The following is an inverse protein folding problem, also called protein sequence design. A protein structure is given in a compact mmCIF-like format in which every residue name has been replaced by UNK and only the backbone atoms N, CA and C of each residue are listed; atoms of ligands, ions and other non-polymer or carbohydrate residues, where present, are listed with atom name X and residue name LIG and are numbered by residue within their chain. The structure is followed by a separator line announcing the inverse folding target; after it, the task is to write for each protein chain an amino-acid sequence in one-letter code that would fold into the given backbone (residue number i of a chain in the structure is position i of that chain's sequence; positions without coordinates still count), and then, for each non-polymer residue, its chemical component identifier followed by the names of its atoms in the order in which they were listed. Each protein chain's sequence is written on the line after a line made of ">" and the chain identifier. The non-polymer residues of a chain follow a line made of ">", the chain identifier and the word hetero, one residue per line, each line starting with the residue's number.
data_IF_181911593376
#
_entry.id   IF_181911593376
#
_cell.length_a   1.000
_cell.length_b   1.000
_cell.length_c   1.000
_cell.angle_alpha   90.00
_cell.angle_beta   90.00
_cell.angle_gamma   90.00
#
_symmetry.space_group_name_H-M   'P 1'
#
loop_
_entity.id
_entity.type
_entity.pdbx_description
1 polymer ?
#
# COMPACT_ATOMS: atom_id res chain seq x y z
N UNK A 1 72.75 -34.12 -35.60
CA UNK A 1 71.19 -33.17 -35.90
C UNK A 1 70.11 -33.66 -35.56
N UNK A 2 70.15 -32.85 -33.91
CA UNK A 2 68.88 -33.50 -33.33
C UNK A 2 67.53 -32.79 -33.21
N UNK A 3 66.99 -32.97 -33.81
CA UNK A 3 65.30 -33.31 -33.33
C UNK A 3 64.81 -32.61 -32.52
N UNK A 4 64.63 -31.13 -32.23
CA UNK A 4 63.63 -30.56 -30.95
C UNK A 4 61.84 -30.94 -31.27
N UNK A 5 61.62 -31.78 -30.44
CA UNK A 5 60.15 -31.84 -30.25
C UNK A 5 59.21 -31.15 -29.22
N UNK A 6 58.75 -30.41 -29.63
CA UNK A 6 57.69 -28.93 -28.96
C UNK A 6 56.60 -29.36 -28.93
N UNK A 7 56.30 -29.89 -27.89
CA UNK A 7 54.61 -30.66 -27.51
C UNK A 7 54.02 -29.54 -26.50
N UNK A 8 52.60 -28.79 -27.68
CA UNK A 8 51.74 -27.88 -26.77
C UNK A 8 50.58 -28.15 -26.20
N UNK A 9 50.90 -27.92 -24.88
CA UNK A 9 49.97 -28.17 -23.99
C UNK A 9 48.30 -27.39 -23.92
N UNK A 10 47.35 -27.87 -24.37
CA UNK A 10 46.49 -26.53 -24.41
C UNK A 10 45.53 -26.80 -23.54
N UNK A 11 45.44 -25.44 -22.90
CA UNK A 11 44.87 -25.49 -21.78
C UNK A 11 43.29 -25.78 -21.41
N UNK A 12 42.18 -26.77 -20.64
CA UNK A 12 41.24 -26.98 -20.71
C UNK A 12 40.50 -25.84 -19.75
N UNK A 13 40.39 -24.72 -20.06
CA UNK A 13 39.84 -23.51 -19.66
C UNK A 13 38.08 -23.45 -19.82
N UNK A 14 37.76 -24.04 -20.71
CA UNK A 14 36.41 -24.18 -20.98
C UNK A 14 35.07 -24.80 -20.49
N UNK A 15 35.51 -25.80 -19.91
CA UNK A 15 34.42 -27.07 -19.18
C UNK A 15 33.90 -26.14 -17.94
N UNK A 16 34.25 -25.44 -17.42
CA UNK A 16 33.56 -24.55 -16.08
C UNK A 16 32.55 -23.77 -16.26
N UNK A 17 32.66 -23.04 -17.56
CA UNK A 17 31.11 -21.95 -17.74
C UNK A 17 30.34 -22.77 -17.99
N UNK A 18 30.35 -23.67 -18.48
CA UNK A 18 28.91 -23.96 -19.09
C UNK A 18 27.91 -25.15 -17.73
N UNK A 19 28.51 -24.93 -17.18
CA UNK A 19 27.99 -25.81 -15.52
C UNK A 19 27.10 -24.86 -14.39
N UNK A 20 27.50 -23.70 -14.50
CA UNK A 20 27.09 -22.10 -13.72
C UNK A 20 25.62 -21.86 -14.74
N UNK A 21 26.12 -22.01 -15.51
CA UNK A 21 24.68 -21.66 -16.56
C UNK A 21 23.17 -22.29 -16.10
N UNK A 22 23.40 -23.52 -15.96
CA UNK A 22 22.76 -24.89 -16.10
C UNK A 22 22.18 -24.48 -14.67
N UNK A 23 22.32 -24.08 -13.59
CA UNK A 23 22.07 -23.42 -11.87
C UNK A 23 21.40 -22.56 -12.01
N UNK A 24 21.15 -21.88 -13.07
CA UNK A 24 20.43 -20.54 -12.77
C UNK A 24 19.01 -20.53 -13.65
N UNK A 25 18.97 -21.54 -14.48
CA UNK A 25 17.50 -21.88 -15.21
C UNK A 25 16.49 -22.44 -14.38
N UNK A 26 16.64 -23.06 -13.30
CA UNK A 26 16.00 -23.53 -12.71
C UNK A 26 15.11 -22.98 -11.16
N UNK A 27 15.38 -21.84 -10.55
CA UNK A 27 15.16 -20.58 -10.24
C UNK A 27 13.55 -19.71 -10.58
N UNK A 28 12.99 -20.35 -11.85
CA UNK A 28 11.70 -19.75 -12.24
C UNK A 28 10.79 -19.91 -12.47
N UNK A 29 10.66 -21.40 -12.09
CA UNK A 29 9.22 -22.41 -12.13
C UNK A 29 8.75 -22.57 -10.82
N UNK A 30 7.93 -21.57 -10.56
CA UNK A 30 6.68 -21.36 -9.94
C UNK A 30 6.45 -21.50 -8.50
N UNK A 31 7.44 -20.55 -8.13
CA UNK A 31 7.31 -19.87 -6.84
C UNK A 31 6.18 -18.58 -6.81
N UNK A 32 5.83 -18.86 -5.03
CA UNK A 32 4.87 -17.48 -5.25
C UNK A 32 5.64 -16.75 -5.42
N UNK A 33 5.20 -15.04 -6.21
CA UNK A 33 5.70 -14.20 -6.37
C UNK A 33 6.20 -13.29 -4.79
N UNK A 34 7.01 -12.38 -5.11
CA UNK A 34 7.61 -11.80 -4.11
C UNK A 34 6.57 -11.32 -2.96
N UNK A 35 5.31 -10.41 -3.52
CA UNK A 35 4.10 -9.92 -2.92
C UNK A 35 3.43 -11.10 -1.90
N UNK A 36 2.84 -12.09 -2.84
CA UNK A 36 2.22 -13.41 -2.49
C UNK A 36 3.16 -14.18 -1.24
N UNK A 37 3.89 -14.28 -1.08
CA UNK A 37 5.24 -14.81 -0.32
C UNK A 37 4.91 -13.90 1.08
N UNK A 38 5.14 -12.64 0.97
CA UNK A 38 5.05 -11.52 1.55
C UNK A 38 3.52 -11.15 2.73
N UNK A 39 2.45 -11.52 1.71
CA UNK A 39 0.90 -11.50 2.26
C UNK A 39 0.92 -12.85 3.07
N UNK A 40 1.17 -13.82 2.29
CA UNK A 40 1.25 -15.16 2.98
C UNK A 40 1.71 -15.48 4.88
N UNK A 41 2.68 -14.21 4.76
CA UNK A 41 2.83 -14.00 6.42
C UNK A 41 2.52 -13.04 7.48
N UNK A 42 1.20 -12.01 6.53
CA UNK A 42 0.70 -11.55 7.24
C UNK A 42 -0.31 -12.23 8.02
N UNK A 43 0.34 -11.76 9.04
CA UNK A 43 -0.92 -12.19 10.71
C UNK A 43 -2.61 -11.67 9.88
N UNK A 44 -3.29 -12.81 10.42
CA UNK A 44 -4.60 -12.27 9.97
C UNK A 44 -5.70 -10.70 11.08
N UNK A 45 -5.14 -10.75 12.21
CA UNK A 45 -5.32 -9.76 12.94
C UNK A 45 -4.66 -8.53 12.28
N UNK A 46 -3.99 -7.96 11.25
CA UNK A 46 -3.28 -6.99 10.77
C UNK A 46 -3.60 -6.46 9.47
N UNK A 47 -4.56 -7.38 8.83
CA UNK A 47 -5.36 -6.91 7.94
C UNK A 47 -5.78 -6.09 8.15
N UNK A 48 -6.80 -5.73 9.30
CA UNK A 48 -7.92 -4.93 10.28
C UNK A 48 -6.72 -4.19 11.18
N UNK A 49 -5.96 -3.55 11.39
CA UNK A 49 -5.17 -3.54 12.97
C UNK A 49 -5.38 -2.53 13.80
N UNK A 50 -5.38 -3.15 14.71
CA UNK A 50 -5.31 -1.73 15.91
C UNK A 50 -4.51 -0.69 16.11
N UNK A 51 -4.60 0.02 14.85
CA UNK A 51 -3.44 1.28 15.23
C UNK A 51 -4.07 2.47 15.78
N UNK A 52 -3.08 3.21 16.63
CA UNK A 52 -3.48 4.10 17.36
C UNK A 52 -4.18 5.32 16.79
N UNK A 53 -5.08 6.30 17.14
CA UNK A 53 -5.67 7.46 17.02
C UNK A 53 -4.53 8.52 16.15
N UNK A 54 -3.50 8.44 16.61
CA UNK A 54 -1.99 9.05 15.80
C UNK A 54 -1.17 8.46 14.78
N UNK A 55 -1.57 7.22 15.06
CA UNK A 55 -0.42 6.26 13.84
C UNK A 55 -1.77 6.22 12.37
N UNK A 56 -2.70 6.48 12.81
CA UNK A 56 -4.03 6.24 11.82
C UNK A 56 -3.90 7.61 10.93
N UNK A 57 -3.81 8.82 11.84
CA UNK A 57 -4.05 10.17 10.93
C UNK A 57 -1.92 10.36 10.17
N UNK A 58 -1.14 9.82 10.97
CA UNK A 58 0.04 10.43 10.30
C UNK A 58 -0.03 9.34 8.89
N UNK A 59 -0.58 8.24 8.77
CA UNK A 59 -0.70 7.52 7.65
C UNK A 59 -1.44 8.30 6.69
N UNK A 60 -2.47 8.79 7.19
CA UNK A 60 -3.56 9.25 6.37
C UNK A 60 -2.73 10.90 5.83
N UNK A 61 -2.18 11.14 6.41
CA UNK A 61 -1.38 12.85 5.75
C UNK A 61 0.19 12.18 5.19
N UNK A 62 0.49 11.29 4.70
CA UNK A 62 1.51 10.62 4.73
C UNK A 62 1.16 9.89 3.24
N UNK A 63 0.43 9.14 3.06
CA UNK A 63 -0.12 8.42 2.25
C UNK A 63 -1.13 8.90 1.42
N UNK A 64 -1.93 9.81 2.12
CA UNK A 64 -3.07 10.53 1.01
C UNK A 64 -3.37 12.02 0.75
N UNK A 65 -2.70 13.07 1.72
CA UNK A 65 -2.16 14.11 1.35
C UNK A 65 -1.01 14.33 1.02
N UNK A 66 0.14 14.12 0.73
CA UNK A 66 1.44 14.06 1.06
C UNK A 66 1.68 13.11 -0.19
N UNK A 67 1.29 12.35 -0.95
CA UNK A 67 1.43 11.06 -1.41
C UNK A 67 1.44 12.12 -3.12
N UNK A 68 2.21 11.20 -3.43
CA UNK A 68 2.47 11.42 -5.06
C UNK A 68 1.39 11.96 -6.17
N UNK A 69 1.29 12.12 -6.94
CA UNK A 69 0.15 12.97 -7.96
C UNK A 69 -0.60 11.97 -8.72
N UNK A 70 0.03 10.51 -8.94
CA UNK A 70 -0.44 9.42 -9.55
C UNK A 70 -0.26 8.16 -8.98
N UNK A 71 -1.06 7.05 -9.18
CA UNK A 71 -1.22 6.10 -8.48
C UNK A 71 0.10 4.91 -8.27
N UNK A 72 0.80 5.24 -9.33
CA UNK A 72 1.83 4.37 -9.91
C UNK A 72 3.16 4.99 -8.63
N UNK A 73 3.45 6.66 -8.30
CA UNK A 73 4.06 7.06 -7.37
C UNK A 73 3.35 6.49 -5.96
N UNK A 74 2.15 6.23 -5.98
CA UNK A 74 1.74 6.05 -4.81
C UNK A 74 1.87 4.60 -4.12
N UNK A 75 1.81 3.82 -5.29
CA UNK A 75 2.25 2.32 -4.94
C UNK A 75 3.73 2.11 -4.92
N UNK A 76 4.49 2.57 -5.19
CA UNK A 76 6.04 2.85 -5.38
C UNK A 76 6.34 3.38 -3.61
N UNK A 77 5.48 4.46 -3.27
CA UNK A 77 5.98 5.07 -1.75
C UNK A 77 5.29 3.56 -0.94
N UNK A 78 4.46 2.98 -1.05
CA UNK A 78 3.77 1.94 -0.27
C UNK A 78 4.84 1.22 -0.32
N UNK A 79 4.98 0.20 -1.44
CA UNK A 79 5.97 -0.74 -1.15
C UNK A 79 7.17 -0.02 -0.92
N UNK A 80 8.26 0.81 -0.84
CA UNK A 80 8.95 1.42 -0.14
C UNK A 80 9.09 1.79 1.86
N UNK A 81 7.56 1.54 2.10
CA UNK A 81 7.30 1.42 3.45
C UNK A 81 7.40 0.14 4.07
N UNK A 82 6.84 -0.61 3.02
CA UNK A 82 6.63 -2.20 3.38
C UNK A 82 5.68 -2.65 2.99
N UNK A 83 4.78 -2.12 2.38
CA UNK A 83 3.45 -2.32 2.13
C UNK A 83 3.60 -3.65 1.48
N UNK A 84 2.72 -4.23 1.60
CA UNK A 84 2.40 -5.34 0.38
C UNK A 84 0.35 -4.96 -0.04
N UNK A 85 0.31 -5.54 -1.40
CA UNK A 85 -0.79 -5.62 -1.70
C UNK A 85 -1.75 -6.80 -1.32
N UNK A 86 -2.64 -6.83 -0.74
CA UNK A 86 -3.94 -7.57 -0.05
C UNK A 86 -4.40 -8.46 -0.92
N UNK A 87 -4.54 -8.31 -2.23
CA UNK A 87 -4.94 -9.24 -3.28
C UNK A 87 -4.02 -8.50 -4.86
N UNK A 88 -3.88 -9.59 -5.65
CA UNK A 88 -3.05 -9.33 -6.74
C UNK A 88 -3.25 -8.36 -7.49
N UNK A 89 -5.29 -8.28 -8.38
CA UNK A 89 -5.93 -7.60 -8.89
C UNK A 89 -5.99 -6.26 -7.84
N UNK A 90 -6.31 -4.74 -8.53
CA UNK A 90 -7.52 -3.96 -8.43
C UNK A 90 -8.76 -4.53 -8.24
N UNK A 91 -9.57 -3.98 -6.96
CA UNK A 91 -10.94 -4.31 -7.36
C UNK A 91 -11.49 -3.16 -7.41
N UNK A 92 -12.20 -2.77 -8.85
CA UNK A 92 -13.06 -1.86 -9.38
C UNK A 92 -11.93 -0.56 -9.20
N UNK A 93 -10.55 -0.36 -9.61
CA UNK A 93 -9.84 0.01 -9.70
C UNK A 93 -8.85 0.65 -8.34
N UNK A 94 -9.45 0.07 -7.31
CA UNK A 94 -9.15 0.17 -6.02
C UNK A 94 -8.09 -0.62 -5.11
N UNK A 95 -6.97 -0.23 -5.32
CA UNK A 95 -5.90 -1.67 -4.67
C UNK A 95 -6.02 -0.94 -2.90
N UNK A 96 -5.82 -2.21 -2.11
CA UNK A 96 -5.94 -2.18 -0.38
C UNK A 96 -4.29 -2.78 -0.11
N UNK A 97 -3.59 -1.66 0.24
CA UNK A 97 -1.98 -2.31 1.05
C UNK A 97 -2.18 -2.88 2.70
N UNK A 98 -1.51 -3.76 2.92
CA UNK A 98 -1.32 -4.34 3.59
C UNK A 98 -0.04 -4.02 4.64
N UNK A 99 0.09 -4.28 5.97
CA UNK A 99 1.96 -4.51 6.37
C UNK A 99 1.64 -5.55 7.84
N UNK A 100 2.29 -6.03 7.93
CA UNK A 100 2.56 -7.22 9.25
C UNK A 100 2.78 -6.59 10.34
N UNK A 101 2.35 -5.46 10.78
CA UNK A 101 2.57 -4.38 11.75
C UNK A 101 1.65 -3.85 12.11
N UNK A 102 1.06 -3.16 13.41
CA UNK A 102 0.42 -2.23 13.77
C UNK A 102 0.10 -0.66 13.22
N UNK A 103 0.42 -0.45 11.95
CA UNK A 103 0.45 0.51 10.55
C UNK A 103 -0.92 0.05 10.10
N UNK A 104 -2.15 1.08 10.22
CA UNK A 104 -3.02 1.33 9.51
C UNK A 104 -3.40 0.85 8.16
N UNK A 105 -4.00 0.33 7.56
CA UNK A 105 -4.05 -0.31 6.02
C UNK A 105 -4.19 0.83 5.34
N UNK A 106 -3.65 1.15 4.30
CA UNK A 106 -4.38 1.73 3.15
C UNK A 106 -4.48 1.28 1.86
N UNK A 107 -5.86 2.12 1.43
CA UNK A 107 -6.35 1.63 -0.19
C UNK A 107 -6.38 2.88 -0.98
N UNK A 108 -5.80 2.98 -1.83
CA UNK A 108 -6.03 4.13 -3.01
C UNK A 108 -6.00 3.63 -4.27
N UNK A 109 -6.23 4.43 -4.92
CA UNK A 109 -7.56 4.25 -6.33
C UNK A 109 -7.16 6.15 -7.33
N UNK A 110 -7.73 6.03 -8.59
CA UNK A 110 -7.84 7.08 -9.54
C UNK A 110 -8.02 8.51 -8.96
N UNK A 111 -9.26 8.17 -7.73
CA UNK A 111 -9.71 9.09 -7.12
C UNK A 111 -9.99 9.22 -5.69
N UNK A 112 -9.43 8.37 -5.12
CA UNK A 112 -9.43 8.08 -3.83
C UNK A 112 -8.21 7.46 -3.12
N UNK A 113 -7.78 8.33 -1.90
CA UNK A 113 -6.93 7.57 -0.94
C UNK A 113 -8.05 7.39 0.37
N UNK A 114 -7.68 6.20 1.14
CA UNK A 114 -8.15 6.06 2.10
C UNK A 114 -6.88 5.38 3.47
N UNK A 115 -7.16 5.56 4.75
CA UNK A 115 -6.53 4.98 5.82
C UNK A 115 -6.94 4.34 6.66
N UNK A 116 -7.62 3.46 6.83
CA UNK A 116 -8.30 2.04 7.69
C UNK A 116 -7.87 1.29 8.93
N UNK A 117 -8.41 1.24 9.74
CA UNK A 117 -8.09 0.56 11.01
C UNK A 117 -8.85 0.05 12.28
N UNK A 118 -9.19 -1.19 13.11
CA UNK A 118 -9.89 -0.92 13.98
C UNK A 118 -10.48 0.21 14.56
N UNK A 119 -11.53 0.03 14.80
CA UNK A 119 -12.24 1.32 15.87
C UNK A 119 -11.76 1.60 17.21
N UNK A 120 -11.28 2.28 17.68
CA UNK A 120 -10.70 2.84 18.87
C UNK A 120 -11.32 4.27 19.24
N UNK A 121 -10.83 4.09 20.50
CA UNK A 121 -11.49 5.49 21.41
C UNK A 121 -10.43 6.65 20.92
N UNK A 122 -10.56 7.62 20.67
CA UNK A 122 -10.31 9.15 20.04
C UNK A 122 -10.02 9.09 18.63
N UNK A 123 -10.51 8.55 17.89
CA UNK A 123 -9.78 8.07 16.55
C UNK A 123 -11.08 9.57 16.03
N UNK A 124 -11.96 9.98 16.20
CA UNK A 124 -12.87 10.90 15.90
C UNK A 124 -12.39 12.43 16.01
N UNK A 125 -11.92 12.09 17.06
CA UNK A 125 -11.51 13.92 17.56
C UNK A 125 -10.30 13.87 17.64
N UNK A 126 -8.95 12.92 17.41
CA UNK A 126 -7.83 13.19 16.67
C UNK A 126 -8.12 13.65 14.96
N UNK A 127 -8.98 12.71 14.21
CA UNK A 127 -9.24 13.44 12.93
C UNK A 127 -9.56 14.66 12.79
N UNK A 128 -10.84 15.32 13.31
CA UNK A 128 -11.47 16.51 13.41
C UNK A 128 -9.76 17.44 14.10
N UNK A 129 -9.39 17.32 14.93
CA UNK A 129 -8.42 17.95 15.15
C UNK A 129 -7.35 18.61 14.25
N UNK A 130 -7.01 16.86 13.49
CA UNK A 130 -6.05 17.32 12.23
C UNK A 130 -6.41 18.00 11.16
N UNK A 131 -7.83 17.47 10.43
CA UNK A 131 -8.56 18.33 9.47
C UNK A 131 -8.61 20.02 9.76
N UNK A 132 -8.80 20.58 11.14
CA UNK A 132 -8.89 21.94 11.42
C UNK A 132 -7.37 22.60 11.50
N UNK A 133 -6.47 21.76 11.97
CA UNK A 133 -4.78 22.62 11.91
C UNK A 133 -4.63 22.25 10.44
N UNK A 134 -4.73 21.39 9.52
CA UNK A 134 -3.78 20.83 8.05
C UNK A 134 -5.12 21.40 7.29
N UNK A 135 -6.23 21.75 7.15
CA UNK A 135 -7.04 22.32 6.13
C UNK A 135 -7.96 23.56 7.29
N UNK A 136 -6.89 24.80 7.18
CA UNK A 136 -7.37 25.51 7.80
C UNK A 136 -8.96 25.88 6.93
N UNK A 137 -9.53 25.85 5.77
CA UNK A 137 -10.19 26.33 5.06
C UNK A 137 -11.14 25.23 4.41
N UNK A 138 -11.37 23.94 5.04
CA UNK A 138 -12.21 22.67 5.33
C UNK A 138 -13.42 23.44 5.55
N UNK A 139 -14.43 22.93 5.00
CA UNK A 139 -15.79 23.69 5.39
C UNK A 139 -17.04 21.99 5.86
N UNK A 140 -17.05 22.00 6.89
CA UNK A 140 -18.32 20.91 6.93
C UNK A 140 -19.24 21.00 5.80
N UNK A 141 -19.77 19.53 5.29
CA UNK A 141 -20.86 19.51 4.78
C UNK A 141 -21.91 18.18 4.91
N UNK A 142 -23.16 18.52 4.69
CA UNK A 142 -23.90 17.48 5.25
C UNK A 142 -23.45 16.07 4.87
N UNK A 143 -23.95 14.89 5.78
CA UNK A 143 -23.16 12.86 5.71
C UNK A 143 -24.77 12.53 4.91
N UNK A 144 -25.77 13.54 4.90
CA UNK A 144 -26.57 12.02 4.33
C UNK A 144 -26.52 11.73 2.90
N UNK A 145 -26.32 12.47 2.25
CA UNK A 145 -25.63 12.14 0.95
C UNK A 145 -24.55 11.78 0.33
N UNK A 146 -23.51 11.28 1.50
CA UNK A 146 -22.27 10.66 1.18
C UNK A 146 -22.12 9.70 1.56
N UNK A 147 -23.00 8.82 2.12
CA UNK A 147 -23.42 7.18 2.37
C UNK A 147 -23.56 7.21 3.95
N UNK A 148 -24.26 5.62 4.09
CA UNK A 148 -24.93 5.51 5.61
C UNK A 148 -23.94 5.47 6.58
N UNK A 149 -22.57 5.53 6.23
CA UNK A 149 -21.53 4.94 7.48
C UNK A 149 -20.65 6.18 7.71
N UNK A 150 -20.31 7.39 7.06
CA UNK A 150 -19.89 8.68 6.87
C UNK A 150 -20.25 9.78 8.33
N UNK A 151 -19.39 9.17 9.27
CA UNK A 151 -19.40 10.32 10.08
C UNK A 151 -19.24 11.46 10.41
N UNK A 152 -18.67 12.12 9.52
CA UNK A 152 -17.94 13.35 9.28
C UNK A 152 -17.58 14.02 7.88
N UNK A 153 -18.28 14.45 7.39
CA UNK A 153 -17.32 15.03 6.09
C UNK A 153 -16.91 16.87 5.82
N UNK A 154 -15.61 17.25 5.25
CA UNK A 154 -14.96 18.42 4.83
C UNK A 154 -15.02 18.68 3.06
N UNK A 155 -15.58 19.80 2.88
CA UNK A 155 -15.39 20.35 1.38
C UNK A 155 -13.66 20.66 1.66
N UNK A 156 -12.59 20.36 0.83
CA UNK A 156 -11.14 21.11 0.95
C UNK A 156 -10.85 21.40 -0.29
N UNK A 157 -9.94 22.11 -0.96
CA UNK A 157 -9.14 22.79 -1.78
C UNK A 157 -9.15 21.47 -2.39
N UNK A 158 -10.38 21.47 -3.81
CA UNK A 158 -9.48 19.88 -4.84
C UNK A 158 -10.24 18.49 -4.57
N UNK A 159 -11.02 18.74 -3.04
CA UNK A 159 -11.64 17.10 -2.50
C UNK A 159 -12.53 17.44 -1.51
N UNK A 160 -12.98 16.40 -0.94
CA UNK A 160 -13.47 15.59 -0.24
C UNK A 160 -12.92 14.79 0.78
N UNK A 161 -12.90 15.55 2.19
CA UNK A 161 -12.31 14.64 3.28
C UNK A 161 -13.48 14.19 4.10
N UNK A 162 -13.44 12.88 3.95
CA UNK A 162 -14.52 11.99 5.31
C UNK A 162 -13.81 11.34 6.32
N UNK A 163 -14.70 11.16 6.95
CA UNK A 163 -14.38 9.84 8.05
C UNK A 163 -15.51 8.54 8.41
N UNK A 164 -15.18 7.61 8.23
CA UNK A 164 -16.28 6.57 8.10
C UNK A 164 -16.41 5.78 9.73
N UNK A 165 -17.23 5.56 9.60
CA UNK A 165 -17.14 3.89 10.83
C UNK A 165 -18.10 2.99 10.27
N UNK A 166 -17.52 1.76 10.17
CA UNK A 166 -18.60 0.69 9.34
C UNK A 166 -18.63 -0.48 10.67
N UNK A 167 -19.45 -1.50 10.89
CA UNK A 167 -18.88 -2.83 11.23
C UNK A 167 -18.91 -3.77 10.17
N UNK A 168 -18.25 -4.85 10.56
CA UNK A 168 -17.84 -5.92 9.63
C UNK A 168 -18.82 -7.05 10.26
N UNK A 169 -18.69 -8.18 9.61
CA UNK A 169 -19.77 -9.19 9.69
C UNK A 169 -19.48 -9.82 11.22
N UNK A 170 -17.88 -9.44 12.14
CA UNK A 170 -17.61 -10.11 13.28
C UNK A 170 -18.24 -9.11 14.36
N UNK A 171 -19.05 -8.25 14.10
CA UNK A 171 -19.31 -7.09 14.64
C UNK A 171 -18.50 -6.31 15.30
N UNK A 172 -16.95 -6.41 14.26
CA UNK A 172 -15.87 -5.22 14.95
C UNK A 172 -16.49 -4.19 13.89
N UNK A 173 -15.66 -2.84 14.48
CA UNK A 173 -15.97 -1.45 14.41
C UNK A 173 -14.87 -1.23 13.78
N UNK A 174 -15.03 -0.64 12.19
CA UNK A 174 -13.58 0.07 11.70
C UNK A 174 -13.84 1.28 11.60
N UNK A 175 -12.84 1.98 11.31
CA UNK A 175 -12.83 3.60 11.15
C UNK A 175 -11.59 3.99 9.81
N UNK A 176 -12.16 4.90 9.33
CA UNK A 176 -11.54 5.16 7.98
C UNK A 176 -11.44 6.77 8.24
N UNK A 177 -10.29 7.27 7.66
CA UNK A 177 -9.84 8.34 6.96
C UNK A 177 -9.61 8.51 5.59
N UNK A 178 -10.51 9.02 4.79
CA UNK A 178 -11.20 9.02 3.35
C UNK A 178 -10.62 10.63 2.51
N UNK A 179 -9.81 10.33 1.11
CA UNK A 179 -9.80 11.55 0.63
C UNK A 179 -9.94 11.33 -0.81
N UNK A 180 -11.36 12.13 -1.11
CA UNK A 180 -12.03 11.65 -2.51
C UNK A 180 -11.58 13.28 -3.04
N UNK A 181 -10.70 12.65 -4.17
CA UNK A 181 -10.60 13.79 -5.39
C UNK A 181 -11.33 13.79 -6.34
N UNK A 182 -12.19 14.58 -6.83
CA UNK A 182 -12.89 14.50 -8.09
C UNK A 182 -12.09 15.01 -9.14
N UNK A 183 -11.85 13.50 -9.91
CA UNK A 183 -10.79 13.42 -10.96
C UNK A 183 -10.86 14.95 -11.96
N UNK A 184 -10.04 15.32 -12.69
CA UNK A 184 -10.38 16.04 -13.98
C UNK A 184 -11.29 15.34 -14.81
N UNK A 185 -11.74 15.23 -15.36
CA UNK A 185 -12.37 14.25 -16.17
C UNK A 185 -11.44 14.35 -17.92
N UNK A 186 -10.63 13.30 -17.74
CA UNK A 186 -9.98 13.38 -18.83
C UNK A 186 -8.29 14.38 -18.56
N UNK A 187 -7.14 13.94 -18.53
CA UNK A 187 -6.18 14.59 -19.06
C UNK A 187 -5.95 13.93 -19.58
#
# INVERSE_FOLDING_TARGET
>A
MALALSHSFATPRLLHAAVALALLAGCTAGGLGPDAAERANIYPANIVPKSSPAALVMSFDRHCVNAGPTMAAQDGDLRAAGYVPAVDAPRNGARLYVVDDRRPAVAISARMCLVHAMARTGQTERARAYVAETFPEAKPIGTADLGRYVEQAWAIQGGILATERRMDASNRSRYSIILFRPGTAGA
#
